data_IF_498130410143
#
_entry.id   IF_498130410143
#
_cell.length_a   1.000
_cell.length_b   1.000
_cell.length_c   1.000
_cell.angle_alpha   90.00
_cell.angle_beta   90.00
_cell.angle_gamma   90.00
#
_symmetry.space_group_name_H-M   'P 1'
#
loop_
_entity.id
_entity.type
_entity.pdbx_description
1 polymer ?
#
# COMPACT_ATOMS: atom_id res chain seq x y z
N UNK A 1 18.67 29.20 -1.31
CA UNK A 1 17.94 28.34 -1.01
C UNK A 1 18.79 27.91 0.39
N UNK A 2 18.22 28.92 1.64
CA UNK A 2 18.33 28.78 3.20
C UNK A 2 18.23 27.05 3.29
N UNK A 3 19.48 26.77 4.01
CA UNK A 3 19.31 25.27 4.65
C UNK A 3 18.87 25.19 5.89
N UNK A 4 17.59 24.26 5.90
CA UNK A 4 17.09 23.74 6.83
C UNK A 4 17.95 23.57 7.88
N UNK A 5 17.68 24.09 9.47
CA UNK A 5 18.38 23.69 10.69
C UNK A 5 18.07 22.62 10.91
N UNK A 6 18.33 22.03 11.50
CA UNK A 6 17.87 20.64 12.10
C UNK A 6 17.85 20.38 13.34
N UNK A 7 17.10 20.77 14.21
CA UNK A 7 17.15 20.87 15.67
C UNK A 7 17.67 19.01 16.40
N UNK A 8 18.13 19.38 17.43
CA UNK A 8 18.54 18.07 18.34
C UNK A 8 17.49 16.63 18.33
N UNK A 9 16.42 17.42 18.42
CA UNK A 9 15.29 16.35 18.35
C UNK A 9 15.17 15.64 17.14
N UNK A 10 15.47 16.27 16.20
CA UNK A 10 14.71 15.88 14.69
C UNK A 10 16.16 14.96 14.13
N UNK A 11 17.43 15.28 14.88
CA UNK A 11 18.70 14.18 14.61
C UNK A 11 18.02 13.02 15.27
N UNK A 12 18.09 13.14 16.78
CA UNK A 12 17.20 12.15 17.52
C UNK A 12 15.95 11.12 17.05
N UNK A 13 15.73 11.92 16.61
CA UNK A 13 14.49 10.80 15.46
C UNK A 13 14.74 10.32 14.10
N UNK A 14 16.00 11.07 13.71
CA UNK A 14 16.30 10.16 12.42
C UNK A 14 16.54 8.93 12.78
N UNK A 15 17.52 9.01 13.71
CA UNK A 15 18.95 8.40 14.25
C UNK A 15 17.87 6.84 14.59
N UNK A 16 16.85 6.80 15.34
CA UNK A 16 16.38 5.67 16.38
C UNK A 16 14.98 5.00 14.42
N UNK A 17 14.74 6.41 13.56
CA UNK A 17 14.30 5.46 12.59
C UNK A 17 14.32 4.95 11.07
N UNK A 18 15.91 5.79 10.84
CA UNK A 18 16.72 5.65 9.16
C UNK A 18 16.56 4.04 8.96
N UNK A 19 16.60 2.90 10.06
CA UNK A 19 16.80 1.87 9.89
C UNK A 19 15.03 1.22 9.28
N UNK A 20 14.36 1.93 9.86
CA UNK A 20 12.82 1.43 10.38
C UNK A 20 11.87 2.05 8.93
N UNK A 21 11.99 3.35 8.77
CA UNK A 21 11.67 4.12 7.28
C UNK A 21 12.68 4.76 6.32
N UNK A 22 11.90 4.73 5.36
CA UNK A 22 12.73 4.84 4.05
C UNK A 22 13.01 6.31 4.03
N UNK A 23 13.88 6.84 2.88
CA UNK A 23 14.26 8.44 3.21
C UNK A 23 12.94 9.44 2.90
N UNK A 24 12.12 8.77 1.72
CA UNK A 24 10.66 9.14 1.54
C UNK A 24 9.93 9.62 2.91
N UNK A 25 9.63 8.41 3.59
CA UNK A 25 8.68 8.83 4.71
C UNK A 25 9.27 9.44 5.68
N UNK A 26 10.70 9.80 5.87
CA UNK A 26 11.21 10.52 6.35
C UNK A 26 10.81 11.73 5.99
N UNK A 27 11.16 12.10 4.93
CA UNK A 27 10.54 13.44 4.47
C UNK A 27 9.37 13.93 4.44
N UNK A 28 8.78 13.04 4.12
CA UNK A 28 7.23 13.16 4.43
C UNK A 28 7.06 13.54 5.85
N UNK A 29 7.25 12.94 6.61
CA UNK A 29 7.21 13.38 8.50
C UNK A 29 7.95 15.07 8.70
N UNK A 30 8.83 15.19 8.21
CA UNK A 30 9.53 16.48 8.30
C UNK A 30 9.17 17.77 7.42
N UNK A 31 8.29 17.59 5.93
CA UNK A 31 7.95 18.20 5.36
C UNK A 31 9.12 18.70 4.56
N UNK A 32 9.98 17.69 4.30
CA UNK A 32 11.48 18.28 3.44
C UNK A 32 11.68 17.44 2.10
N UNK A 33 12.63 17.70 1.26
CA UNK A 33 12.91 17.17 0.36
C UNK A 33 14.05 15.42 0.35
N UNK A 34 13.62 14.07 -0.39
CA UNK A 34 14.25 13.12 0.31
C UNK A 34 16.06 13.18 0.19
N UNK A 35 16.20 14.23 -0.87
CA UNK A 35 18.19 14.61 -0.39
C UNK A 35 18.30 15.64 0.42
N UNK A 36 17.42 16.41 1.40
CA UNK A 36 17.64 16.68 2.38
C UNK A 36 18.07 15.90 3.47
N UNK A 37 17.08 14.56 4.10
CA UNK A 37 16.92 13.43 4.94
C UNK A 37 18.43 12.66 4.65
N UNK A 38 19.31 12.68 2.94
CA UNK A 38 20.03 11.81 2.54
C UNK A 38 21.27 12.75 2.89
N UNK A 39 21.39 14.03 2.65
CA UNK A 39 22.51 14.75 3.00
C UNK A 39 22.74 14.94 4.53
N UNK A 40 21.60 15.09 5.19
CA UNK A 40 21.32 14.67 6.94
C UNK A 40 22.28 13.93 7.67
N UNK A 41 22.14 12.45 6.57
CA UNK A 41 22.01 11.21 7.10
C UNK A 41 23.83 10.83 7.01
N UNK A 42 24.08 11.66 5.71
CA UNK A 42 25.64 11.65 5.42
C UNK A 42 26.56 11.92 6.84
N UNK A 43 26.14 13.40 6.78
CA UNK A 43 26.69 14.52 8.13
C UNK A 43 26.86 13.29 9.22
N UNK A 44 25.86 12.86 9.16
CA UNK A 44 25.26 11.78 10.72
C UNK A 44 26.37 10.57 10.49
N UNK A 45 27.03 10.07 9.14
CA UNK A 45 27.66 9.54 9.32
C UNK A 45 27.02 8.01 9.45
N UNK A 46 25.40 8.00 9.32
CA UNK A 46 24.56 7.07 9.12
C UNK A 46 24.55 5.64 7.71
N UNK A 47 25.28 4.68 7.65
CA UNK A 47 25.02 3.90 6.57
C UNK A 47 23.96 3.06 6.61
N UNK A 48 22.83 2.49 6.00
CA UNK A 48 22.19 1.59 5.59
C UNK A 48 22.54 0.51 4.93
N UNK A 49 22.57 -0.72 5.33
CA UNK A 49 23.13 -2.10 5.24
C UNK A 49 22.26 -1.87 4.02
N UNK A 50 23.38 -2.66 2.74
CA UNK A 50 22.73 -2.79 1.44
C UNK A 50 21.93 -3.65 1.25
N UNK A 51 21.67 -4.78 2.45
CA UNK A 51 20.93 -5.59 2.31
C UNK A 51 20.07 -6.19 3.02
N UNK A 52 19.00 -5.24 3.37
CA UNK A 52 17.82 -5.77 4.13
C UNK A 52 16.43 -5.24 2.93
N UNK A 53 16.17 -6.66 2.72
CA UNK A 53 14.86 -7.14 2.27
C UNK A 53 14.23 -6.34 3.17
N UNK A 54 13.19 -5.11 2.32
CA UNK A 54 11.89 -4.85 3.46
C UNK A 54 11.08 -5.63 3.55
N UNK A 55 10.99 -5.89 4.94
CA UNK A 55 10.37 -6.80 5.26
C UNK A 55 9.04 -5.62 5.80
N UNK A 56 8.11 -5.38 5.20
CA UNK A 56 6.73 -4.31 5.37
C UNK A 56 6.41 -4.94 6.00
N UNK A 57 6.29 -4.25 7.57
CA UNK A 57 5.39 -4.81 8.46
C UNK A 57 4.91 -3.27 8.82
N UNK A 58 3.18 -2.48 8.85
CA UNK A 58 2.97 -1.45 8.97
C UNK A 58 3.20 -1.13 10.90
N UNK A 59 3.63 -0.14 11.12
CA UNK A 59 2.75 0.26 12.42
C UNK A 59 2.35 1.91 12.40
N UNK A 60 1.24 1.97 11.55
CA UNK A 60 0.62 3.67 11.06
C UNK A 60 0.07 4.79 12.34
N UNK A 61 0.84 5.94 12.17
CA UNK A 61 0.00 6.77 12.71
C UNK A 61 -0.90 7.49 11.81
N UNK A 62 -1.82 7.14 11.98
CA UNK A 62 -3.50 8.03 11.60
C UNK A 62 -3.28 8.77 11.05
N UNK A 63 -4.35 9.26 10.28
CA UNK A 63 -4.87 10.39 9.59
C UNK A 63 -4.37 10.82 7.56
N UNK A 64 -5.00 10.07 6.77
CA UNK A 64 -6.16 11.12 6.19
C UNK A 64 -6.74 10.47 5.02
N UNK A 65 -8.11 10.45 5.31
CA UNK A 65 -9.42 9.75 4.11
C UNK A 65 -8.82 9.59 3.03
N UNK A 66 -8.36 8.39 2.66
CA UNK A 66 -8.49 8.25 1.04
C UNK A 66 -9.67 7.10 1.26
N UNK A 67 -10.64 7.10 0.43
CA UNK A 67 -11.98 6.42 0.29
C UNK A 67 -11.60 4.96 -0.14
N UNK A 68 -11.40 3.72 0.60
CA UNK A 68 -11.16 2.26 0.03
C UNK A 68 -12.17 2.55 -1.54
N UNK A 69 -11.68 2.30 -2.57
CA UNK A 69 -11.83 2.10 -3.69
C UNK A 69 -12.16 0.50 -3.26
N UNK A 70 -13.43 0.05 -2.83
CA UNK A 70 -14.45 -1.65 -2.49
C UNK A 70 -13.68 -2.13 -3.40
N UNK A 71 -13.03 -3.28 -3.13
CA UNK A 71 -12.80 -4.23 -3.73
C UNK A 71 -13.99 -5.02 -4.29
N UNK A 72 -14.97 -5.26 -3.81
CA UNK A 72 -16.17 -5.74 -4.05
C UNK A 72 -16.74 -5.75 -5.72
N UNK A 73 -16.09 -5.14 -6.24
CA UNK A 73 -16.71 -5.50 -7.95
C UNK A 73 -15.58 -5.96 -8.53
N UNK A 74 -15.04 -7.25 -7.97
CA UNK A 74 -14.40 -8.28 -8.91
C UNK A 74 -15.24 -9.03 -9.48
N UNK A 75 -15.40 -8.76 -10.95
CA UNK A 75 -16.11 -9.50 -11.77
C UNK A 75 -15.62 -11.15 -11.83
N UNK A 76 -16.35 -11.80 -11.66
CA UNK A 76 -15.87 -13.43 -11.75
C UNK A 76 -16.47 -13.80 -13.08
N UNK A 77 -15.71 -14.76 -13.72
CA UNK A 77 -16.02 -15.06 -14.99
C UNK A 77 -17.05 -16.83 -14.54
N UNK A 78 -18.45 -16.76 -14.44
CA UNK A 78 -18.60 -17.54 -14.26
C UNK A 78 -19.47 -18.17 -15.44
N UNK A 79 -19.98 -19.60 -15.50
CA UNK A 79 -20.68 -20.65 -16.59
C UNK A 79 -22.02 -21.08 -15.86
N UNK A 80 -23.05 -21.00 -16.58
CA UNK A 80 -24.82 -21.50 -16.47
C UNK A 80 -24.25 -22.60 -16.30
N UNK A 81 -24.72 -23.17 -15.76
CA UNK A 81 -25.22 -24.65 -15.60
C UNK A 81 -26.16 -25.13 -16.91
N UNK A 82 -27.46 -24.41 -16.63
CA UNK A 82 -28.35 -24.56 -17.23
C UNK A 82 -28.08 -24.40 -19.17
N UNK A 83 -27.61 -22.66 -19.41
CA UNK A 83 -27.51 -22.50 -20.66
C UNK A 83 -26.09 -22.88 -21.17
N UNK A 84 -24.67 -23.06 -20.40
CA UNK A 84 -23.85 -23.02 -20.81
C UNK A 84 -22.59 -21.99 -20.83
N UNK A 85 -23.19 -20.83 -21.43
CA UNK A 85 -23.11 -19.70 -21.74
C UNK A 85 -22.08 -18.84 -20.04
N UNK A 86 -20.65 -17.99 -20.29
CA UNK A 86 -19.82 -18.15 -19.61
C UNK A 86 -19.91 -16.06 -19.80
N UNK A 87 -20.33 -15.80 -18.61
CA UNK A 87 -20.67 -14.45 -18.26
C UNK A 87 -20.08 -13.73 -17.02
N UNK A 88 -19.18 -12.60 -17.17
CA UNK A 88 -18.94 -11.65 -15.94
C UNK A 88 -19.87 -11.52 -14.90
N UNK A 89 -19.86 -12.18 -13.33
CA UNK A 89 -20.93 -12.38 -12.88
C UNK A 89 -20.30 -11.36 -11.44
N UNK A 90 -21.28 -10.30 -10.90
CA UNK A 90 -20.72 -9.46 -9.72
C UNK A 90 -20.79 -10.88 -8.66
N UNK A 91 -21.22 -10.62 -7.10
CA UNK A 91 -21.14 -11.90 -6.21
C UNK A 91 -22.63 -10.99 -5.69
N UNK A 92 -23.45 -10.05 -6.29
CA UNK A 92 -24.25 -9.91 -5.80
C UNK A 92 -25.81 -10.49 -7.32
N UNK A 93 -24.88 -10.64 -8.09
CA UNK A 93 -25.81 -11.85 -8.74
C UNK A 93 -25.94 -13.31 -8.73
N UNK A 94 -27.10 -13.51 -8.06
CA UNK A 94 -27.17 -14.98 -7.75
C UNK A 94 -27.95 -15.46 -9.29
N UNK A 95 -28.56 -14.73 -10.13
CA UNK A 95 -28.88 -15.34 -11.36
C UNK A 95 -28.06 -15.48 -12.58
N UNK A 96 -28.38 -16.10 -13.71
CA UNK A 96 -27.78 -16.00 -14.86
C UNK A 96 -28.64 -14.97 -15.69
N UNK A 97 -27.83 -13.95 -16.26
CA UNK A 97 -28.83 -12.76 -16.98
C UNK A 97 -29.61 -13.41 -18.20
N UNK A 98 -28.92 -14.74 -18.96
CA UNK A 98 -30.12 -15.19 -19.94
C UNK A 98 -30.74 -15.80 -19.90
N UNK A 99 -30.51 -16.93 -18.67
CA UNK A 99 -32.14 -18.25 -18.19
C UNK A 99 -32.40 -18.10 -17.14
N UNK A 100 -32.40 -17.03 -16.78
CA UNK A 100 -32.67 -16.51 -15.12
C UNK A 100 -32.59 -17.85 -14.12
N UNK A 101 -31.79 -18.70 -14.25
CA UNK A 101 -31.28 -19.99 -13.28
C UNK A 101 -30.18 -19.39 -12.41
N UNK A 102 -30.67 -19.59 -11.20
CA UNK A 102 -29.56 -19.55 -10.07
C UNK A 102 -27.80 -19.60 -10.40
N UNK A 103 -27.15 -19.27 -10.08
CA UNK A 103 -25.46 -19.49 -10.35
C UNK A 103 -25.05 -20.19 -9.14
N UNK A 104 -24.30 -20.80 -9.66
CA UNK A 104 -23.34 -22.35 -8.53
C UNK A 104 -21.84 -21.72 -8.67
N UNK A 105 -21.49 -21.28 -7.32
CA UNK A 105 -19.91 -20.88 -7.62
C UNK A 105 -19.21 -22.53 -7.69
N UNK A 106 -18.72 -22.76 -8.68
CA UNK A 106 -18.07 -24.12 -8.92
C UNK A 106 -16.70 -23.61 -8.06
N UNK A 107 -16.50 -24.77 -6.88
CA UNK A 107 -15.61 -24.87 -6.41
C UNK A 107 -14.24 -25.10 -6.96
N UNK A 108 -13.62 -24.43 -7.07
CA UNK A 108 -11.82 -24.22 -7.45
C UNK A 108 -11.46 -24.85 -6.98
N UNK A 109 -10.99 -26.00 -7.73
CA UNK A 109 -10.30 -27.14 -7.34
C UNK A 109 -8.72 -27.12 -7.02
#
# INVERSE_FOLDING_TARGET
MAAKKWTDAENAFIKNNYQIMGNKELAEKFGVTPKAVEGKLRKLKLKRAKNVKVIQKSIEPKTTKKGKVDRSTLHHNMRCRTCLMVDGYTEKEDCCRFCGTKLFKSDVL
#
